data_IF_926820230129
#
_entry.id   IF_926820230129
#
_cell.length_a   1.000
_cell.length_b   1.000
_cell.length_c   1.000
_cell.angle_alpha   90.00
_cell.angle_beta   90.00
_cell.angle_gamma   90.00
#
_symmetry.space_group_name_H-M   'P 1'
#
loop_
_entity.id
_entity.type
_entity.pdbx_description
1 polymer ?
#
# COMPACT_ATOMS: atom_id res chain seq x y z
N UNK A 1 -8.92 24.79 1.84
CA UNK A 1 -8.96 23.44 2.40
C UNK A 1 -9.96 22.70 2.01
N UNK A 2 -10.07 21.57 1.65
CA UNK A 2 -11.32 20.95 1.33
C UNK A 2 -11.92 20.40 2.90
N UNK A 3 -13.50 21.05 2.77
CA UNK A 3 -14.59 20.24 3.74
C UNK A 3 -14.02 18.70 3.94
N UNK A 4 -14.21 18.94 5.35
CA UNK A 4 -14.43 17.34 6.52
C UNK A 4 -15.02 16.77 5.58
N UNK A 5 -15.09 15.15 5.20
CA UNK A 5 -15.61 14.00 5.27
C UNK A 5 -16.36 13.59 6.61
N UNK A 6 -17.76 13.59 6.46
CA UNK A 6 -18.37 12.99 7.95
C UNK A 6 -18.99 11.58 7.48
N UNK A 7 -18.59 10.62 7.88
CA UNK A 7 -19.25 9.59 8.36
C UNK A 7 -20.06 9.13 9.51
N UNK A 8 -20.92 8.21 9.56
CA UNK A 8 -21.92 7.84 10.41
C UNK A 8 -21.04 7.77 12.17
N UNK A 9 -19.84 7.16 11.88
CA UNK A 9 -18.83 6.77 13.32
C UNK A 9 -17.87 7.52 13.37
N UNK A 10 -17.70 8.21 12.15
CA UNK A 10 -16.05 9.32 11.85
C UNK A 10 -16.14 11.24 11.31
N UNK A 11 -15.55 11.26 11.52
CA UNK A 11 -15.04 12.79 10.89
C UNK A 11 -13.92 12.65 10.32
N UNK A 12 -13.47 12.86 9.01
CA UNK A 12 -12.19 12.90 8.29
C UNK A 12 -11.81 14.04 7.93
N UNK A 13 -10.60 14.24 8.06
CA UNK A 13 -9.81 15.75 7.59
C UNK A 13 -8.95 15.48 7.05
N UNK A 14 -8.78 16.04 5.66
CA UNK A 14 -7.76 16.40 4.76
C UNK A 14 -6.54 17.21 5.56
N UNK A 15 -5.29 17.04 6.40
CA UNK A 15 -4.62 17.65 6.34
C UNK A 15 -3.56 18.67 6.28
N UNK A 16 -3.06 17.59 5.01
CA UNK A 16 -1.69 17.83 3.53
C UNK A 16 -2.18 16.85 2.93
N UNK A 17 -1.70 17.41 1.94
CA UNK A 17 -1.55 16.72 0.34
C UNK A 17 -0.01 16.75 0.03
N UNK A 18 0.83 15.68 -0.78
CA UNK A 18 2.08 16.18 -1.29
C UNK A 18 2.42 15.48 -2.43
N UNK A 19 2.52 15.95 -3.49
CA UNK A 19 2.10 15.46 -5.02
C UNK A 19 3.63 15.22 -5.25
N UNK A 20 3.99 13.86 -5.76
CA UNK A 20 5.19 13.10 -6.37
C UNK A 20 5.01 13.11 -7.79
N UNK A 21 5.82 13.00 -8.50
CA UNK A 21 6.30 12.41 -9.94
C UNK A 21 5.39 11.31 -10.48
N UNK A 22 5.58 10.25 -9.59
CA UNK A 22 4.38 9.22 -9.59
C UNK A 22 3.41 8.71 -8.26
N UNK A 23 3.54 9.51 -7.38
CA UNK A 23 2.70 8.93 -6.06
C UNK A 23 2.32 10.01 -5.44
N UNK A 24 1.15 9.82 -4.52
CA UNK A 24 0.39 11.18 -3.71
C UNK A 24 0.53 10.65 -2.32
N UNK A 25 1.47 11.29 -1.36
CA UNK A 25 0.83 11.29 0.05
C UNK A 25 0.34 12.28 0.83
N UNK A 26 -0.99 11.58 1.61
CA UNK A 26 -1.99 12.48 2.07
C UNK A 26 -1.82 11.86 3.29
N UNK A 27 -1.96 13.32 4.52
CA UNK A 27 -1.92 12.99 5.88
C UNK A 27 -3.04 12.93 6.70
N UNK A 28 -4.27 12.34 6.66
CA UNK A 28 -5.25 12.37 6.61
C UNK A 28 -5.54 12.24 8.61
N UNK A 29 -6.61 12.70 9.08
CA UNK A 29 -7.32 12.74 10.80
C UNK A 29 -8.11 12.18 10.47
N UNK A 30 -8.00 10.91 11.60
CA UNK A 30 -9.55 9.75 11.73
C UNK A 30 -10.42 10.47 13.11
N UNK A 31 -11.13 11.38 13.17
CA UNK A 31 -11.66 11.17 14.75
C UNK A 31 -13.12 10.85 14.76
N UNK A 32 -12.83 10.08 15.72
CA UNK A 32 -14.63 9.20 16.36
C UNK A 32 -15.85 10.05 16.83
N UNK A 33 -16.89 9.92 16.21
CA UNK A 33 -17.81 11.13 16.52
C UNK A 33 -17.94 10.84 18.00
N UNK A 34 -18.30 10.05 18.71
CA UNK A 34 -18.64 9.65 19.60
C UNK A 34 -17.39 9.23 21.06
N UNK A 35 -16.62 9.31 20.54
CA UNK A 35 -15.63 8.82 21.69
C UNK A 35 -14.43 9.69 21.26
N UNK A 36 -13.92 10.23 22.13
CA UNK A 36 -12.46 11.05 21.91
C UNK A 36 -11.14 10.77 21.62
N UNK A 37 -11.71 9.92 20.89
CA UNK A 37 -10.11 9.41 20.02
C UNK A 37 -10.19 9.77 18.54
N UNK A 38 -8.87 9.88 18.51
CA UNK A 38 -8.13 10.36 16.76
C UNK A 38 -7.28 9.30 16.73
N UNK A 39 -6.88 9.55 15.43
CA UNK A 39 -5.93 8.57 14.52
C UNK A 39 -5.02 9.75 13.32
N UNK A 40 -4.16 9.61 13.23
CA UNK A 40 -3.66 10.07 11.82
C UNK A 40 -3.07 9.11 11.37
N UNK A 41 -3.60 8.83 9.72
CA UNK A 41 -3.29 7.82 9.12
C UNK A 41 -2.43 8.86 7.76
N UNK A 42 -1.66 7.98 7.31
CA UNK A 42 -0.70 8.30 6.33
C UNK A 42 -0.98 7.48 5.10
N UNK A 43 -1.94 8.07 3.84
CA UNK A 43 -2.09 7.82 2.62
C UNK A 43 -0.96 7.80 1.47
N UNK A 44 -0.71 6.53 0.76
CA UNK A 44 0.18 6.68 0.07
C UNK A 44 -0.54 5.96 -1.53
N UNK A 45 -0.59 6.86 -2.59
CA UNK A 45 -1.36 6.59 -3.94
C UNK A 45 -0.22 6.40 -4.70
N UNK A 46 0.14 5.32 -5.08
CA UNK A 46 0.54 5.46 -6.40
C UNK A 46 0.02 5.36 -7.65
N UNK A 47 -0.06 6.55 -8.86
CA UNK A 47 -0.68 7.24 -9.50
C UNK A 47 0.18 6.64 -10.98
N UNK A 48 0.74 6.06 -11.14
CA UNK A 48 1.48 5.86 -11.99
C UNK A 48 1.05 4.34 -12.95
N UNK A 49 0.45 3.47 -12.11
CA UNK A 49 0.13 2.34 -12.16
C UNK A 49 -0.63 2.48 -13.68
N UNK A 50 -0.38 1.37 -14.68
CA UNK A 50 -1.22 1.13 -15.74
C UNK A 50 -2.56 0.19 -15.58
N UNK A 51 -3.32 0.08 -16.26
CA UNK A 51 -4.77 -0.39 -15.91
C UNK A 51 -4.86 -1.89 -16.64
N UNK A 52 -3.19 -2.19 -17.52
CA UNK A 52 -3.37 -3.74 -18.01
C UNK A 52 -1.69 -3.80 -17.93
N UNK A 53 -1.07 -3.03 -17.01
CA UNK A 53 0.25 -3.67 -16.97
C UNK A 53 1.39 -3.51 -15.49
N UNK A 54 2.32 -3.68 -15.95
CA UNK A 54 3.24 -3.30 -14.96
C UNK A 54 3.41 -1.83 -14.60
N UNK A 55 4.05 -1.56 -13.68
CA UNK A 55 4.75 -0.50 -13.26
C UNK A 55 5.69 0.01 -13.29
N UNK A 56 6.68 0.95 -13.46
CA UNK A 56 8.21 0.94 -13.67
C UNK A 56 8.73 -0.03 -12.59
N UNK A 57 9.46 -0.37 -12.62
CA UNK A 57 10.48 -1.12 -11.84
C UNK A 57 11.05 0.19 -10.19
N UNK A 58 11.83 0.69 -11.35
CA UNK A 58 12.48 1.62 -10.48
C UNK A 58 11.78 2.81 -10.01
N UNK A 59 10.51 3.33 -10.11
CA UNK A 59 9.48 4.26 -9.61
C UNK A 59 8.83 3.26 -8.20
N UNK A 60 8.83 2.14 -8.67
CA UNK A 60 7.64 1.28 -7.54
C UNK A 60 8.66 0.83 -6.91
N UNK A 61 9.84 0.52 -6.74
CA UNK A 61 11.07 0.31 -5.79
C UNK A 61 11.16 1.40 -4.70
N UNK A 62 11.11 3.03 -5.41
CA UNK A 62 11.46 4.22 -4.99
C UNK A 62 10.50 4.77 -4.16
N UNK A 63 8.92 4.48 -4.46
CA UNK A 63 8.17 4.28 -3.78
C UNK A 63 7.56 3.24 -2.22
N UNK A 64 8.04 2.06 -2.59
CA UNK A 64 7.96 1.33 -1.38
C UNK A 64 9.17 1.34 -0.27
N UNK A 65 10.25 2.22 -0.85
CA UNK A 65 11.40 2.77 -0.24
C UNK A 65 10.84 3.58 0.81
N UNK A 66 9.85 4.86 0.28
CA UNK A 66 9.39 5.92 0.73
C UNK A 66 8.48 4.98 1.89
N UNK A 67 7.48 4.33 1.82
CA UNK A 67 6.17 3.78 2.30
C UNK A 67 7.07 3.20 3.76
N UNK A 68 8.24 2.25 3.34
CA UNK A 68 8.53 2.07 4.56
C UNK A 68 9.69 2.73 5.70
N UNK A 69 10.42 3.91 5.17
CA UNK A 69 10.71 4.96 6.19
C UNK A 69 9.55 5.62 7.11
N UNK A 70 8.12 5.31 6.60
CA UNK A 70 7.26 6.19 7.22
C UNK A 70 6.49 4.75 8.05
N UNK A 71 6.41 3.44 7.49
CA UNK A 71 5.91 2.61 8.15
C UNK A 71 6.44 2.33 9.98
N UNK A 72 7.92 2.68 9.95
CA UNK A 72 8.52 2.82 11.18
C UNK A 72 7.81 3.56 12.35
N UNK A 73 6.65 4.47 12.02
CA UNK A 73 6.23 5.27 12.50
C UNK A 73 4.98 5.39 13.40
N UNK A 74 3.98 4.08 12.62
CA UNK A 74 2.65 3.63 12.91
C UNK A 74 2.67 1.88 13.03
N UNK A 75 1.68 2.17 14.35
CA UNK A 75 1.16 1.22 14.81
C UNK A 75 0.35 0.28 14.13
N UNK A 76 0.13 -1.16 13.65
CA UNK A 76 -1.04 -1.97 13.33
C UNK A 76 -0.54 -2.27 11.92
N UNK A 77 -1.20 -3.21 11.14
CA UNK A 77 -1.13 -3.86 9.95
C UNK A 77 -1.27 -2.78 8.74
N UNK A 78 -0.24 -2.72 7.75
CA UNK A 78 -0.10 -1.91 6.33
C UNK A 78 -1.91 -2.29 5.59
N UNK A 79 -2.64 -1.53 5.63
CA UNK A 79 -3.83 -1.52 4.58
C UNK A 79 -3.42 -1.24 3.31
N UNK A 80 -3.40 -2.43 2.43
CA UNK A 80 -3.30 -1.98 1.04
C UNK A 80 -4.48 -2.60 0.04
N UNK A 81 -4.34 -1.47 -1.13
CA UNK A 81 -5.80 -1.74 -1.69
C UNK A 81 -5.57 -1.32 -3.08
N UNK A 82 -6.48 -2.02 -3.91
CA UNK A 82 -6.40 -1.33 -5.74
C UNK A 82 -7.69 -1.38 -6.21
N UNK A 83 -8.17 -1.62 -7.18
CA UNK A 83 -9.50 -1.73 -7.24
C UNK A 83 -9.98 -3.43 -6.56
N UNK A 84 -9.54 -4.52 -7.18
CA UNK A 84 -9.91 -6.13 -6.58
C UNK A 84 -9.36 -6.26 -5.59
N UNK A 85 -7.89 -5.87 -4.94
CA UNK A 85 -7.34 -5.94 -4.14
C UNK A 85 -6.83 -7.22 -4.36
N UNK A 86 -6.10 -7.84 -5.58
CA UNK A 86 -5.48 -8.89 -5.52
C UNK A 86 -4.62 -8.67 -6.55
N UNK A 87 -4.38 -8.24 -7.79
CA UNK A 87 -3.07 -7.47 -8.81
C UNK A 87 -2.14 -6.55 -8.44
N UNK A 88 -2.09 -5.71 -8.22
CA UNK A 88 -1.39 -4.43 -8.00
C UNK A 88 -1.32 -4.70 -6.25
N UNK A 89 -2.17 -4.87 -5.20
CA UNK A 89 -1.93 -5.26 -4.03
C UNK A 89 -1.06 -6.49 -4.09
N UNK A 90 -1.50 -7.88 -4.57
CA UNK A 90 -0.39 -8.46 -4.27
C UNK A 90 1.13 -8.64 -4.87
N UNK A 91 1.56 -8.28 -5.85
CA UNK A 91 2.46 -7.43 -6.21
C UNK A 91 3.41 -6.38 -4.57
N UNK A 92 2.40 -5.45 -4.67
CA UNK A 92 2.91 -4.70 -3.38
C UNK A 92 3.75 -5.61 -1.90
N UNK A 93 2.75 -6.54 -1.93
CA UNK A 93 2.30 -7.09 -0.59
C UNK A 93 3.54 -8.46 -0.83
N UNK A 94 3.86 -9.32 -1.90
CA UNK A 94 4.97 -9.47 -2.18
C UNK A 94 6.41 -9.26 -2.35
N UNK A 95 6.24 -7.66 -2.78
CA UNK A 95 8.03 -7.36 -2.72
C UNK A 95 8.41 -6.90 -1.76
N UNK A 96 7.36 -6.66 -0.89
CA UNK A 96 7.23 -5.89 1.00
C UNK A 96 8.30 -7.21 1.53
N UNK A 97 7.34 -8.40 2.14
CA UNK A 97 7.73 -9.71 2.58
C UNK A 97 8.86 -10.07 1.69
N UNK A 98 9.15 -10.17 0.44
CA UNK A 98 10.41 -11.04 0.18
C UNK A 98 11.30 -10.14 0.03
N UNK A 99 11.22 -8.82 0.34
CA UNK A 99 12.68 -8.29 0.67
C UNK A 99 12.79 -8.28 2.26
N UNK A 100 12.02 -8.52 3.32
CA UNK A 100 12.48 -8.13 3.78
C UNK A 100 13.09 -10.31 4.52
N UNK A 101 12.46 -11.35 4.00
CA UNK A 101 12.76 -12.63 3.87
C UNK A 101 14.03 -12.90 3.26
N UNK A 102 14.41 -11.99 1.97
CA UNK A 102 15.52 -12.58 1.63
C UNK A 102 16.41 -11.23 2.68
N UNK A 103 16.47 -10.76 3.48
CA UNK A 103 17.42 -9.73 4.33
C UNK A 103 17.82 -10.73 5.57
N UNK A 104 16.87 -11.42 5.89
CA UNK A 104 16.96 -12.28 7.20
C UNK A 104 17.75 -13.95 6.73
N UNK A 105 17.25 -14.41 5.51
CA UNK A 105 17.52 -15.65 5.14
C UNK A 105 18.27 -15.84 3.47
N UNK A 106 18.62 -14.96 3.17
CA UNK A 106 19.80 -14.99 1.78
C UNK A 106 18.77 -15.85 0.79
N UNK A 107 17.77 -16.11 1.22
CA UNK A 107 16.92 -16.78 -0.05
C UNK A 107 15.53 -16.01 -0.23
N UNK A 108 15.46 -16.04 -1.88
CA UNK A 108 13.88 -15.79 -1.95
C UNK A 108 13.18 -16.60 -2.64
N UNK A 109 12.09 -17.28 -2.09
CA UNK A 109 10.81 -18.19 -2.99
C UNK A 109 9.43 -17.34 -3.42
N UNK A 110 9.73 -16.38 -4.47
CA UNK A 110 8.73 -15.98 -5.34
C UNK A 110 7.41 -16.91 -5.00
N UNK A 111 7.60 -17.94 -5.87
CA UNK A 111 6.57 -18.92 -6.19
C UNK A 111 6.04 -19.18 -4.82
N UNK A 112 6.94 -19.93 -3.98
CA UNK A 112 6.23 -20.47 -2.50
C UNK A 112 5.57 -19.03 -1.95
N UNK A 113 6.24 -18.30 -1.27
CA UNK A 113 4.91 -16.77 -1.04
C UNK A 113 4.01 -16.54 -1.64
N UNK A 114 3.98 -16.60 -3.20
CA UNK A 114 2.52 -16.89 -4.36
C UNK A 114 1.87 -17.28 -3.36
N UNK A 115 2.11 -18.95 -3.64
CA UNK A 115 1.03 -19.58 -2.99
C UNK A 115 0.55 -19.80 -1.64
N UNK A 116 1.50 -19.25 -0.68
CA UNK A 116 1.30 -18.60 0.76
C UNK A 116 0.26 -17.31 0.83
N UNK A 117 0.46 -16.50 -0.09
CA UNK A 117 -0.61 -15.46 -0.58
C UNK A 117 -2.05 -15.70 -1.01
N UNK A 118 -2.08 -16.82 -1.91
CA UNK A 118 -3.23 -17.40 -2.56
C UNK A 118 -3.81 -18.39 -1.47
N UNK A 119 -3.70 -18.62 -0.75
CA UNK A 119 -4.16 -19.67 0.79
C UNK A 119 -5.04 -19.03 1.33
N UNK A 120 -4.48 -16.90 1.93
CA UNK A 120 -5.12 -16.32 2.21
C UNK A 120 -6.09 -15.45 1.88
N UNK A 121 -5.97 -14.77 0.56
CA UNK A 121 -6.51 -14.13 -0.29
C UNK A 121 -6.71 -15.03 -1.89
N UNK A 122 -7.56 -15.48 -2.41
CA UNK A 122 -7.50 -16.20 -3.23
C UNK A 122 -7.23 -15.10 -5.08
N UNK A 123 -6.42 -15.71 -6.07
CA UNK A 123 -5.90 -14.75 -7.23
C UNK A 123 -4.73 -13.87 -6.81
N UNK A 124 -4.17 -13.44 -5.23
CA UNK A 124 -3.07 -12.47 -5.36
C UNK A 124 -2.26 -13.20 -6.31
N UNK A 125 -1.41 -11.87 -6.68
CA UNK A 125 -0.84 -11.97 -7.78
C UNK A 125 -1.98 -12.23 -9.12
N UNK A 126 -2.49 -11.69 -9.59
CA UNK A 126 -3.30 -11.92 -11.08
C UNK A 126 -2.53 -12.14 -12.07
N UNK A 127 -1.68 -11.85 -12.63
CA UNK A 127 -1.48 -11.56 -13.98
C UNK A 127 0.22 -11.94 -14.03
N UNK A 128 0.61 -13.08 -15.24
CA UNK A 128 1.81 -13.01 -15.33
C UNK A 128 2.19 -12.19 -16.61
N UNK A 129 3.05 -10.93 -16.28
CA UNK A 129 3.55 -10.54 -17.79
C UNK A 129 5.31 -10.75 -18.09
N UNK A 130 5.16 -11.44 -18.79
CA UNK A 130 6.74 -11.68 -19.61
C UNK A 130 7.01 -9.84 -20.57
N UNK A 131 8.24 -9.55 -19.86
CA UNK A 131 9.31 -8.84 -20.00
C UNK A 131 10.32 -9.57 -21.20
N UNK A 132 9.66 -8.98 -22.58
CA UNK A 132 10.77 -9.43 -23.61
C UNK A 132 11.64 -8.57 -24.10
#
# INVERSE_FOLDING_TARGET
>A
MDDPITTATFVINLNSEKQYAFYVIRVITLKHRHERKERQIYQFHYTKWPDHDIPDVFELVLFHRHLQRLRTKVDGPLVVHCSAGIGRTGTLIALDALLEAGKTADVIDIHGYVKIMRNNRMNMVQTVVCLI
#
